data_IF_936797763595
#
_entry.id   IF_936797763595
#
_cell.length_a   1.000
_cell.length_b   1.000
_cell.length_c   1.000
_cell.angle_alpha   90.00
_cell.angle_beta   90.00
_cell.angle_gamma   90.00
#
_symmetry.space_group_name_H-M   'P 1'
#
loop_
_entity.id
_entity.type
_entity.pdbx_description
1 polymer ?
#
# COMPACT_ATOMS: atom_id res chain seq x y z
N UNK A 1 7.51 14.64 7.08
CA UNK A 1 7.12 14.60 5.91
C UNK A 1 5.90 13.93 5.95
N UNK A 2 4.65 14.10 5.80
CA UNK A 2 3.44 13.07 5.54
C UNK A 2 3.37 12.80 4.01
N UNK A 3 4.07 11.18 3.56
CA UNK A 3 2.96 10.75 2.28
C UNK A 3 2.18 10.02 2.51
N UNK A 4 0.57 10.14 2.01
CA UNK A 4 -0.24 9.75 2.03
C UNK A 4 0.06 8.49 0.76
N UNK A 5 -0.22 6.97 1.49
CA UNK A 5 -0.44 6.22 0.06
C UNK A 5 -1.70 5.94 -0.19
N UNK A 6 -2.16 6.18 -1.57
CA UNK A 6 -2.87 5.88 -2.89
C UNK A 6 -2.92 4.39 -3.10
N UNK A 7 -4.26 3.62 -2.95
CA UNK A 7 -4.27 2.54 -4.02
C UNK A 7 -3.65 2.66 -5.61
N UNK A 8 -2.63 2.16 -5.99
CA UNK A 8 -2.58 2.28 -7.38
C UNK A 8 -3.61 1.35 -8.13
N UNK A 9 -3.45 2.03 -9.48
CA UNK A 9 -4.82 1.15 -10.22
C UNK A 9 -3.85 -0.09 -10.93
N UNK A 10 -4.16 -0.94 -10.05
CA UNK A 10 -3.79 -1.91 -10.69
C UNK A 10 -4.51 -2.90 -11.62
N UNK A 11 -6.15 -2.55 -11.87
CA UNK A 11 -7.04 -2.97 -12.33
C UNK A 11 -7.56 -2.19 -13.52
N UNK A 12 -7.19 -2.33 -15.01
CA UNK A 12 -7.79 -1.45 -15.80
C UNK A 12 -9.28 -1.42 -15.85
N UNK A 13 -10.11 -2.70 -15.24
CA UNK A 13 -11.13 -3.03 -15.32
C UNK A 13 -12.27 -2.83 -14.89
N UNK A 14 -11.59 -3.00 -13.13
CA UNK A 14 -12.40 -2.55 -12.11
C UNK A 14 -11.74 -1.64 -10.62
N UNK A 15 -12.41 -0.90 -10.47
CA UNK A 15 -11.56 0.55 -8.87
C UNK A 15 -11.55 -0.20 -8.00
N UNK A 16 -12.10 -1.98 -7.38
CA UNK A 16 -12.35 -2.26 -6.54
C UNK A 16 -11.22 -3.16 -6.54
N UNK A 17 -10.46 -3.54 -5.29
CA UNK A 17 -9.74 -4.38 -5.55
C UNK A 17 -9.66 -5.25 -3.95
N UNK A 18 -9.21 -6.36 -3.71
CA UNK A 18 -9.11 -6.50 -2.72
C UNK A 18 -7.52 -6.75 -2.23
N UNK A 19 -7.19 -5.80 -1.22
CA UNK A 19 -5.72 -5.82 -0.36
C UNK A 19 -5.59 -6.97 0.08
N UNK A 20 -4.37 -7.63 -0.10
CA UNK A 20 -3.54 -8.69 0.31
C UNK A 20 -2.87 -8.49 1.72
N UNK A 21 -1.82 -8.33 1.48
CA UNK A 21 -1.09 -8.42 3.08
C UNK A 21 0.14 -7.07 2.95
N UNK A 22 -0.15 -6.68 4.42
CA UNK A 22 1.44 -5.74 4.79
C UNK A 22 2.37 -6.36 4.75
N UNK A 23 3.59 -6.06 3.54
CA UNK A 23 4.89 -6.39 4.01
C UNK A 23 5.35 -6.27 5.14
N UNK A 24 4.88 -4.55 5.51
CA UNK A 24 5.41 -3.72 6.84
C UNK A 24 4.69 -3.03 7.49
N UNK A 25 4.91 -3.32 8.67
CA UNK A 25 4.23 -3.51 9.81
C UNK A 25 4.34 -1.55 10.53
N UNK A 26 3.34 -0.61 11.16
CA UNK A 26 3.13 0.57 11.91
C UNK A 26 4.37 0.35 12.50
N UNK A 27 5.21 1.61 12.24
CA UNK A 27 6.00 1.95 13.08
C UNK A 27 7.30 1.18 12.40
N UNK A 28 7.69 0.31 11.62
CA UNK A 28 8.84 -0.02 10.21
C UNK A 28 9.39 1.26 9.64
N UNK A 29 10.66 1.29 9.95
CA UNK A 29 11.25 2.06 8.61
C UNK A 29 11.60 1.70 7.37
N UNK A 30 11.09 2.45 6.21
CA UNK A 30 10.41 1.90 5.23
C UNK A 30 11.63 2.69 3.97
N UNK A 31 12.47 2.24 3.25
CA UNK A 31 13.48 2.46 2.21
C UNK A 31 12.59 2.27 0.70
N UNK A 32 13.54 3.68 -0.23
CA UNK A 32 12.48 3.74 -1.91
C UNK A 32 13.71 2.13 -2.21
N UNK A 33 12.68 1.39 -2.83
CA UNK A 33 12.80 0.21 -3.60
C UNK A 33 12.33 -0.94 -2.64
N UNK A 34 11.72 -0.59 -1.31
CA UNK A 34 11.11 -1.62 -0.33
C UNK A 34 9.86 -1.74 -0.70
N UNK A 35 9.38 -3.29 -0.26
CA UNK A 35 8.30 -3.51 -0.52
C UNK A 35 7.11 -3.18 0.72
N UNK A 36 5.90 -2.31 0.34
CA UNK A 36 5.29 -2.13 1.42
C UNK A 36 4.23 -2.83 2.09
N UNK A 37 3.23 -3.11 0.35
CA UNK A 37 2.40 -4.08 0.85
C UNK A 37 2.30 -5.31 -0.30
N UNK A 38 1.71 -5.99 -0.71
CA UNK A 38 1.44 -6.42 -1.54
C UNK A 38 -0.57 -6.46 -1.99
N UNK A 39 -1.03 -6.83 -3.20
CA UNK A 39 -2.37 -6.70 -3.37
C UNK A 39 -2.73 -8.02 -4.24
N UNK A 40 -3.28 -8.64 -4.11
CA UNK A 40 -4.11 -9.49 -4.81
C UNK A 40 -5.42 -9.78 -5.28
N UNK A 41 -5.23 -9.52 -6.66
CA UNK A 41 -5.94 -9.54 -7.58
C UNK A 41 -6.53 -10.90 -8.54
N UNK A 42 -8.03 -11.05 -9.07
CA UNK A 42 -8.15 -12.34 -9.39
C UNK A 42 -7.45 -13.57 -10.38
N UNK A 43 -6.47 -12.60 -11.22
CA UNK A 43 -4.90 -13.49 -11.58
C UNK A 43 -3.56 -13.17 -11.31
N UNK A 44 -3.56 -12.50 -10.61
CA UNK A 44 -1.61 -11.84 -10.18
C UNK A 44 -1.86 -10.92 -9.12
N UNK A 45 -0.95 -11.33 -8.09
CA UNK A 45 -0.52 -10.69 -6.85
C UNK A 45 0.69 -9.66 -7.79
N UNK A 46 0.14 -8.21 -7.24
CA UNK A 46 1.09 -6.80 -7.62
C UNK A 46 1.80 -6.44 -6.35
N UNK A 47 3.15 -6.42 -6.20
CA UNK A 47 3.98 -5.96 -4.91
C UNK A 47 3.80 -4.85 -5.13
N UNK A 48 3.62 -3.90 -4.14
CA UNK A 48 3.70 -2.07 -3.80
C UNK A 48 4.99 -1.35 -3.52
N UNK A 49 6.20 -1.34 -3.78
CA UNK A 49 7.04 -0.59 -3.57
C UNK A 49 7.06 0.78 -3.00
N UNK A 50 7.85 1.25 -2.11
CA UNK A 50 8.02 2.61 -1.47
C UNK A 50 8.67 3.60 -2.84
N UNK A 51 8.62 4.53 -2.83
CA UNK A 51 9.60 5.70 -4.04
C UNK A 51 10.28 6.43 -2.99
N UNK A 52 10.06 6.48 -1.54
CA UNK A 52 10.60 7.09 -0.32
C UNK A 52 11.05 6.55 0.71
N UNK A 53 11.94 7.17 1.20
CA UNK A 53 12.59 6.81 2.74
C UNK A 53 12.05 7.18 3.49
N UNK A 54 10.93 6.62 4.81
CA UNK A 54 10.07 6.89 5.55
C UNK A 54 9.80 6.46 6.66
N UNK A 55 8.92 5.88 7.88
CA UNK A 55 8.63 5.30 8.77
C UNK A 55 6.95 4.96 8.60
N UNK A 56 6.36 3.97 8.45
CA UNK A 56 5.22 3.19 8.16
C UNK A 56 4.51 3.94 9.22
N UNK A 57 3.76 5.52 9.30
CA UNK A 57 3.14 6.02 10.37
C UNK A 57 1.85 5.23 10.59
N UNK A 58 1.11 4.88 9.94
CA UNK A 58 -0.52 4.38 9.88
C UNK A 58 -1.09 3.48 8.92
N UNK A 59 -1.74 2.26 8.86
CA UNK A 59 -2.22 1.97 8.07
C UNK A 59 -3.95 1.98 8.14
N UNK A 60 -4.89 2.30 7.13
CA UNK A 60 -6.24 2.79 7.28
C UNK A 60 -6.98 2.28 6.76
N UNK A 61 -6.13 0.92 6.13
CA UNK A 61 -6.55 -0.74 6.15
C UNK A 61 -5.77 -2.09 6.14
N UNK A 62 -6.51 -3.23 6.32
CA UNK A 62 -6.29 -4.23 6.29
C UNK A 62 -6.27 -5.37 5.42
N UNK A 63 -5.60 -6.01 5.94
CA UNK A 63 -5.56 -7.59 5.26
C UNK A 63 -6.95 -8.03 4.53
N UNK A 64 -6.95 -8.24 3.32
CA UNK A 64 -8.66 -8.84 2.84
C UNK A 64 -9.58 -7.78 2.78
N UNK A 65 -9.36 -6.65 3.06
CA UNK A 65 -10.19 -5.13 3.10
C UNK A 65 -10.63 -5.06 1.49
N UNK A 66 -11.20 -4.44 1.17
CA UNK A 66 -11.90 -4.11 -0.53
C UNK A 66 -11.38 -2.79 -0.31
N UNK A 67 -10.74 -2.11 -0.74
CA UNK A 67 -10.44 -0.73 -1.14
C UNK A 67 -10.39 -0.28 -2.53
N UNK A 68 -10.37 0.61 -2.97
CA UNK A 68 -10.80 1.13 -4.01
C UNK A 68 -9.70 1.92 -4.68
N UNK A 69 -9.12 2.01 -6.14
CA UNK A 69 -8.36 2.59 -6.49
C UNK A 69 -8.14 4.05 -6.64
N UNK A 70 -6.97 4.87 -5.77
CA UNK A 70 -6.86 5.97 -5.03
C UNK A 70 -7.20 6.73 -4.02
N UNK A 71 -7.71 5.43 -3.11
CA UNK A 71 -8.28 5.07 -1.90
C UNK A 71 -7.03 5.95 -0.90
N UNK A 72 -7.15 6.10 0.04
CA UNK A 72 -5.73 6.23 0.95
C UNK A 72 -5.78 4.60 1.42
N UNK A 73 -5.05 4.55 1.46
CA UNK A 73 -4.41 2.78 2.24
C UNK A 73 -3.14 3.05 3.64
N UNK A 74 -2.63 4.06 3.37
CA UNK A 74 -1.50 4.39 4.68
C UNK A 74 -0.99 5.64 4.99
N UNK A 75 0.07 5.82 5.48
CA UNK A 75 0.46 7.20 5.84
C UNK A 75 1.76 6.80 6.18
N UNK A 76 2.66 7.40 4.98
CA UNK A 76 4.41 7.02 5.45
C UNK A 76 4.94 8.78 6.06
N UNK A 77 5.80 8.48 6.88
CA UNK A 77 6.34 9.70 7.30
C UNK A 77 7.82 9.77 7.30
N UNK A 78 7.94 10.82 6.29
CA UNK A 78 9.12 10.57 5.70
C UNK A 78 10.41 11.83 6.75
N UNK A 79 11.48 10.95 6.56
CA UNK A 79 12.35 11.63 7.30
C UNK A 79 13.63 12.00 6.59
#
# INVERSE_FOLDING_TARGET
>A
MQQTVTMPKINPKSDEVIFGVWTKNVGDTIAAGEVLFEVETDKVVSEVESNFNGVLAETLVKENDAVKTGEAIAIIDLF
#
